data_IF_498319082492
#
_entry.id   IF_498319082492
#
_cell.length_a   1.000
_cell.length_b   1.000
_cell.length_c   1.000
_cell.angle_alpha   90.00
_cell.angle_beta   90.00
_cell.angle_gamma   90.00
#
_symmetry.space_group_name_H-M   'P 1'
#
loop_
_entity.id
_entity.type
_entity.pdbx_description
1 polymer ?
#
# COMPACT_ATOMS: atom_id res chain seq x y z
N UNK A 1 5.79 0.17 -12.42
CA UNK A 1 4.81 -0.78 -12.16
C UNK A 1 5.45 -1.12 -10.51
N UNK A 2 5.01 -1.37 -9.34
CA UNK A 2 5.55 -1.40 -8.41
C UNK A 2 5.19 -2.42 -7.29
N UNK A 3 5.65 -2.88 -6.37
CA UNK A 3 5.39 -4.29 -5.70
C UNK A 3 5.42 -4.37 -4.21
N UNK A 4 4.78 -5.09 -3.40
CA UNK A 4 4.84 -5.19 -1.70
C UNK A 4 5.39 -6.49 -1.74
N UNK A 5 6.23 -6.77 -1.56
CA UNK A 5 7.72 -7.80 -1.10
C UNK A 5 7.71 -8.24 0.36
N UNK A 6 7.00 -7.76 1.25
CA UNK A 6 7.06 -8.32 2.40
C UNK A 6 5.90 -7.08 3.25
N UNK A 7 5.13 -8.15 3.67
CA UNK A 7 4.24 -8.06 4.83
C UNK A 7 4.19 -8.46 6.48
N UNK A 8 4.81 -7.27 7.59
CA UNK A 8 5.04 -8.13 8.61
C UNK A 8 3.64 -7.50 9.79
N UNK A 9 3.41 -8.26 10.39
CA UNK A 9 2.08 -7.76 11.51
C UNK A 9 2.94 -8.28 12.79
N UNK A 10 2.45 -7.77 14.38
CA UNK A 10 2.77 -7.80 15.39
C UNK A 10 2.26 -8.73 15.86
N UNK A 11 0.93 -9.66 15.30
CA UNK A 11 0.33 -10.83 15.43
C UNK A 11 0.66 -12.07 14.93
N UNK A 12 1.53 -12.02 14.12
CA UNK A 12 2.41 -13.00 13.54
C UNK A 12 1.59 -12.99 11.85
N UNK A 13 2.14 -14.47 11.02
CA UNK A 13 1.74 -14.35 9.49
C UNK A 13 0.68 -13.87 9.36
N UNK A 14 -0.18 -12.64 8.80
CA UNK A 14 -1.26 -12.41 8.36
C UNK A 14 -1.85 -13.18 7.23
N UNK A 15 -2.99 -13.13 6.93
CA UNK A 15 -3.68 -13.39 5.91
C UNK A 15 -4.20 -12.44 5.09
N UNK A 16 -3.13 -11.74 3.71
CA UNK A 16 -3.14 -10.77 3.56
C UNK A 16 -3.85 -10.90 1.75
N UNK A 17 -4.98 -9.86 1.75
CA UNK A 17 -5.53 -9.79 0.52
C UNK A 17 -5.24 -8.49 -0.04
N UNK A 18 -4.68 -8.85 -1.30
CA UNK A 18 -4.69 -7.16 -2.07
C UNK A 18 -5.97 -7.26 -2.99
N UNK A 19 -6.82 -6.57 -2.77
CA UNK A 19 -7.61 -6.38 -3.98
C UNK A 19 -7.07 -5.54 -5.00
N UNK A 20 -7.63 -5.54 -6.20
CA UNK A 20 -7.28 -4.17 -7.35
C UNK A 20 -7.99 -4.14 -8.56
N UNK A 21 -8.63 -3.20 -8.81
CA UNK A 21 -9.39 -3.33 -10.64
C UNK A 21 -9.61 -1.55 -11.02
N UNK A 22 -10.51 -1.32 -11.30
CA UNK A 22 -10.57 -0.05 -12.06
C UNK A 22 -11.87 0.43 -11.45
N UNK A 23 -12.01 1.57 -11.38
CA UNK A 23 -13.13 2.46 -10.88
C UNK A 23 -14.70 1.84 -10.77
N UNK A 24 -14.74 1.41 -9.55
CA UNK A 24 -16.05 1.31 -9.31
C UNK A 24 -16.15 -1.10 -9.26
N UNK A 25 -14.92 -1.46 -9.35
CA UNK A 25 -14.83 -3.11 -9.21
C UNK A 25 -13.76 -3.42 -8.61
N UNK A 26 -14.02 -4.49 -7.56
CA UNK A 26 -13.32 -5.03 -6.53
C UNK A 26 -12.97 -6.13 -7.50
N UNK A 27 -11.29 -6.51 -7.58
CA UNK A 27 -10.98 -7.88 -7.78
C UNK A 27 -9.97 -8.41 -6.86
N UNK A 28 -10.05 -10.05 -6.50
CA UNK A 28 -9.29 -10.50 -5.70
C UNK A 28 -8.35 -11.18 -6.44
N UNK A 29 -7.08 -10.69 -5.83
CA UNK A 29 -5.74 -11.38 -6.08
C UNK A 29 -4.78 -10.84 -6.79
N UNK A 30 -3.42 -11.32 -6.82
CA UNK A 30 -1.99 -10.87 -7.21
C UNK A 30 -1.53 -10.28 -8.03
N UNK A 31 -2.69 -10.43 -9.45
CA UNK A 31 -3.03 -9.59 -10.63
C UNK A 31 -4.50 -9.13 -10.81
N UNK A 32 -4.85 -8.09 -10.95
CA UNK A 32 -6.05 -7.48 -11.33
C UNK A 32 -5.78 -6.81 -12.45
N UNK A 33 -6.33 -5.98 -13.25
CA UNK A 33 -6.33 -5.71 -14.63
C UNK A 33 -5.93 -3.95 -14.08
N UNK A 34 -4.53 -3.57 -14.86
CA UNK A 34 -3.81 -2.04 -14.52
C UNK A 34 -5.16 -1.12 -13.34
N UNK A 35 -5.21 -1.33 -12.33
CA UNK A 35 -6.01 -0.73 -11.66
C UNK A 35 -5.54 0.00 -10.64
N UNK A 36 -6.03 1.52 -10.46
CA UNK A 36 -4.96 2.64 -9.74
C UNK A 36 -5.56 2.17 -8.65
N UNK A 37 -6.19 1.68 -8.28
CA UNK A 37 -6.37 1.54 -6.70
C UNK A 37 -6.37 0.06 -6.35
N UNK A 38 -5.54 -0.13 -5.01
CA UNK A 38 -5.47 -1.61 -4.67
C UNK A 38 -5.61 -1.52 -2.80
N UNK A 39 -6.14 -2.44 -2.12
CA UNK A 39 -6.30 -2.21 -0.70
C UNK A 39 -5.11 -4.01 -0.15
N UNK A 40 -4.53 -3.61 0.72
CA UNK A 40 -3.76 -4.76 1.58
C UNK A 40 -5.10 -4.64 3.02
N UNK A 41 -5.61 -6.04 3.51
CA UNK A 41 -6.18 -6.12 4.20
C UNK A 41 -5.92 -6.73 5.27
N UNK A 42 -6.05 -6.52 6.89
CA UNK A 42 -5.33 -7.47 7.91
C UNK A 42 -6.84 -7.84 9.02
N UNK A 43 -7.29 -8.58 8.68
CA UNK A 43 -8.29 -9.28 9.41
C UNK A 43 -8.09 -9.01 10.77
N UNK A 44 -8.83 -8.80 11.59
CA UNK A 44 -9.50 -8.32 13.16
C UNK A 44 -8.71 -6.69 13.37
N UNK A 45 -8.61 -6.09 11.95
CA UNK A 45 -7.64 -4.52 12.55
C UNK A 45 -8.08 -4.43 11.15
N UNK A 46 -8.06 -4.06 9.96
CA UNK A 46 -8.43 -3.34 9.47
C UNK A 46 -8.04 -3.11 7.77
N UNK A 47 -7.59 -2.19 6.92
CA UNK A 47 -7.08 -2.34 5.62
C UNK A 47 -6.27 -0.88 5.22
N UNK A 48 -5.24 -1.21 4.44
CA UNK A 48 -4.33 -0.10 3.55
C UNK A 48 -4.81 0.26 2.01
N UNK A 49 -5.25 1.48 2.03
CA UNK A 49 -5.92 1.50 0.33
C UNK A 49 -4.41 2.30 -0.27
N UNK A 50 -3.95 1.69 -1.32
CA UNK A 50 -2.98 2.50 -2.12
C UNK A 50 -3.81 3.04 -3.79
N UNK A 51 -3.48 4.35 -4.30
CA UNK A 51 -3.60 4.36 -5.07
C UNK A 51 -2.40 5.13 -5.76
N UNK A 52 -2.90 4.41 -6.90
CA UNK A 52 -1.32 4.60 -7.82
C UNK A 52 -1.64 5.93 -8.86
N UNK A 53 -0.92 7.05 -8.42
CA UNK A 53 -0.66 8.74 -8.76
C UNK A 53 0.08 8.58 -10.22
N UNK A 54 0.82 7.81 -10.51
CA UNK A 54 2.11 7.79 -11.56
C UNK A 54 2.93 8.60 -10.99
N UNK A 55 3.54 9.26 -12.32
CA UNK A 55 4.70 10.32 -12.48
C UNK A 55 3.83 12.23 -12.22
N UNK A 56 2.64 12.00 -11.75
CA UNK A 56 1.67 12.94 -11.95
C UNK A 56 1.85 14.14 -10.80
N UNK A 57 2.13 13.79 -9.64
CA UNK A 57 2.80 14.38 -8.22
C UNK A 57 4.27 14.71 -7.98
N UNK A 58 4.68 16.11 -7.93
CA UNK A 58 6.07 16.07 -7.42
C UNK A 58 6.38 15.78 -6.08
N UNK A 59 7.66 15.14 -6.10
CA UNK A 59 8.48 14.41 -4.72
C UNK A 59 9.92 13.46 -5.05
N UNK A 60 10.44 13.34 -3.93
CA UNK A 60 11.61 12.68 -4.01
C UNK A 60 12.04 11.89 -5.07
N UNK A 61 10.67 10.57 -5.35
CA UNK A 61 10.88 9.46 -6.71
C UNK A 61 10.09 10.17 -7.80
N UNK A 62 10.15 9.43 -8.83
CA UNK A 62 9.44 9.59 -10.51
C UNK A 62 8.42 9.22 -10.31
N UNK A 63 7.73 8.40 -9.75
CA UNK A 63 6.35 7.95 -9.71
C UNK A 63 5.80 7.95 -8.02
N UNK A 64 5.02 7.83 -7.54
CA UNK A 64 3.96 8.11 -6.18
C UNK A 64 3.18 7.15 -6.12
N UNK A 65 2.86 6.56 -4.72
CA UNK A 65 1.19 6.04 -5.02
C UNK A 65 0.58 6.82 -3.38
N UNK A 66 -0.13 7.42 -3.85
CA UNK A 66 -1.03 8.03 -2.21
C UNK A 66 -1.59 6.13 -1.48
N UNK A 67 -1.45 6.64 0.11
CA UNK A 67 -1.57 5.42 0.52
C UNK A 67 -2.75 6.22 1.87
N UNK A 68 -3.61 5.63 2.25
CA UNK A 68 -4.48 5.42 3.46
C UNK A 68 -4.39 6.15 4.55
N UNK A 69 -4.31 6.87 5.17
CA UNK A 69 -3.81 7.02 6.72
C UNK A 69 -2.57 7.84 6.66
N UNK A 70 -1.91 8.10 5.33
CA UNK A 70 -0.32 9.06 5.44
C UNK A 70 -0.68 10.34 4.90
N UNK A 71 -0.09 11.34 5.58
CA UNK A 71 0.00 13.04 4.84
C UNK A 71 0.58 13.17 3.37
N UNK A 72 1.51 11.96 3.16
CA UNK A 72 2.45 12.10 2.08
C UNK A 72 2.50 10.83 0.97
N UNK A 73 2.50 10.79 0.04
CA UNK A 73 2.69 9.98 -0.94
C UNK A 73 3.97 9.12 -0.51
N UNK A 74 3.69 7.55 -1.17
CA UNK A 74 5.08 6.88 -0.76
C UNK A 74 5.61 6.73 -2.47
N UNK A 75 6.88 7.77 -2.66
CA UNK A 75 7.74 7.68 -3.67
C UNK A 75 8.41 6.28 -4.16
N UNK A 76 8.94 6.79 -5.34
CA UNK A 76 10.04 5.55 -5.86
C UNK A 76 10.42 5.81 -6.90
N UNK A 77 11.17 4.76 -7.42
CA UNK A 77 12.26 5.13 -8.62
C UNK A 77 12.44 3.78 -9.32
N UNK A 78 12.81 3.39 -10.50
CA UNK A 78 12.50 1.92 -11.53
C UNK A 78 10.99 1.19 -10.90
N UNK A 79 11.66 0.34 -10.44
CA UNK A 79 10.58 -0.88 -10.70
C UNK A 79 9.74 -0.88 -8.96
N UNK A 80 10.11 -0.21 -8.17
CA UNK A 80 9.32 0.07 -6.61
C UNK A 80 8.95 -0.95 -5.95
N UNK A 81 10.13 -1.02 -4.60
CA UNK A 81 9.92 -2.20 -4.09
C UNK A 81 9.44 -1.32 -2.60
N UNK A 82 7.90 -2.37 -2.25
CA UNK A 82 7.64 -1.38 -0.86
C UNK A 82 7.59 -3.12 0.35
N UNK A 83 8.23 -2.08 1.20
CA UNK A 83 7.69 -3.51 2.40
C UNK A 83 7.02 -2.42 3.68
N UNK A 84 6.02 -3.32 4.19
CA UNK A 84 4.71 -2.81 4.79
C UNK A 84 4.66 -3.84 6.19
N UNK A 85 5.13 -3.08 7.20
CA UNK A 85 5.23 -3.79 8.40
C UNK A 85 3.50 -2.81 9.28
N UNK A 86 2.89 -3.77 9.98
CA UNK A 86 2.20 -3.26 10.99
C UNK A 86 2.11 -3.26 12.44
N UNK A 87 2.01 -2.72 13.35
CA UNK A 87 2.23 -2.96 14.94
C UNK A 87 0.73 -3.38 15.69
N UNK A 88 0.91 -3.79 16.68
CA UNK A 88 -0.43 -4.29 17.05
C UNK A 88 -1.77 -3.07 17.42
N UNK A 89 -1.33 -1.79 17.38
CA UNK A 89 -1.89 -0.18 17.33
C UNK A 89 -2.44 -0.36 16.12
N UNK A 90 -2.30 -0.67 15.33
CA UNK A 90 -2.79 -0.71 13.63
C UNK A 90 -2.12 0.99 12.80
N UNK A 91 -1.02 0.98 13.58
CA UNK A 91 -0.36 1.66 12.81
C UNK A 91 1.05 1.08 11.74
N UNK A 92 0.65 1.05 10.40
CA UNK A 92 1.59 1.05 9.60
C UNK A 92 2.58 1.70 9.17
N UNK A 93 3.90 1.25 8.45
CA UNK A 93 5.22 1.79 8.09
C UNK A 93 5.50 1.40 7.21
N UNK A 94 5.61 1.64 5.55
CA UNK A 94 5.91 1.58 4.55
C UNK A 94 7.38 2.45 4.12
N UNK A 95 8.44 1.03 3.50
CA UNK A 95 9.63 1.57 3.01
C UNK A 95 9.93 0.87 1.79
N UNK A 96 11.27 1.66 1.47
CA UNK A 96 11.81 0.57 -0.02
C UNK A 96 11.90 1.42 -0.93
N UNK A 97 11.34 2.53 -0.76
CA UNK A 97 10.86 3.77 -1.94
C UNK A 97 11.91 4.99 -1.35
N UNK A 98 11.44 5.99 -2.76
CA UNK A 98 12.97 7.06 -2.05
C UNK A 98 11.99 7.77 -0.88
N UNK A 99 11.42 6.91 -0.24
CA UNK A 99 10.87 7.70 1.07
C UNK A 99 10.54 6.54 2.16
N UNK A 100 10.35 6.80 3.10
CA UNK A 100 9.46 6.14 4.28
C UNK A 100 8.43 7.05 4.62
N UNK A 101 6.73 6.25 4.60
CA UNK A 101 5.96 6.95 5.16
C UNK A 101 5.27 6.09 5.98
N UNK A 102 4.51 6.42 7.08
CA UNK A 102 3.88 6.02 8.10
C UNK A 102 2.24 6.32 8.05
N UNK A 103 1.15 5.26 8.63
CA UNK A 103 -0.63 5.88 8.76
C UNK A 103 -1.04 5.07 9.76
N UNK A 104 -2.06 5.35 10.47
CA UNK A 104 -2.86 4.44 10.86
C UNK A 104 -3.96 3.60 9.27
N UNK A 105 -4.20 2.18 10.23
CA UNK A 105 -4.62 1.35 8.96
C UNK A 105 -6.06 1.73 9.24
N UNK A 106 -6.99 2.09 8.36
CA UNK A 106 -8.50 2.23 8.32
C UNK A 106 -9.42 1.03 8.66
N UNK A 107 -10.19 1.37 9.81
CA UNK A 107 -11.16 0.48 9.91
C UNK A 107 -11.98 -0.61 8.88
N UNK A 108 -12.28 -1.59 9.23
CA UNK A 108 -13.78 -2.42 8.11
C UNK A 108 -14.81 -1.53 8.55
#
# INVERSE_FOLDING_TARGET
MWNIISVTTATGSGSYILFGGPPGKEIVGPAGPLSHTYVLAFPGLGYIKFIDKGNSVSGPGDWSVQVSGSSTNWFYKGNGTASVSVDASGKYTISGGSNTISGPITPF
#
